data_IF_375314866678
#
_entry.id   IF_375314866678
#
_cell.length_a   1.000
_cell.length_b   1.000
_cell.length_c   1.000
_cell.angle_alpha   90.00
_cell.angle_beta   90.00
_cell.angle_gamma   90.00
#
_symmetry.space_group_name_H-M   'P 1'
#
loop_
_entity.id
_entity.type
_entity.pdbx_description
1 polymer ?
#
# COMPACT_ATOMS: atom_id res chain seq x y z
N UNK A 1 49.94 -4.12 48.07
CA UNK A 1 49.87 -2.55 47.84
C UNK A 1 48.35 -1.94 47.82
N UNK A 2 47.90 -2.19 49.14
CA UNK A 2 48.36 -0.92 50.11
C UNK A 2 47.76 0.23 49.69
N UNK A 3 46.71 1.30 50.01
CA UNK A 3 46.51 1.41 51.48
C UNK A 3 45.50 2.08 51.39
N UNK A 4 44.36 1.79 52.61
CA UNK A 4 43.59 2.87 53.38
C UNK A 4 44.47 4.55 53.42
N UNK A 5 43.74 5.28 52.88
CA UNK A 5 43.69 6.51 53.47
C UNK A 5 42.11 7.44 54.04
N UNK A 6 42.33 7.67 55.60
CA UNK A 6 41.07 8.29 56.33
C UNK A 6 41.44 9.59 56.12
N UNK A 7 39.94 10.16 56.51
CA UNK A 7 39.72 11.57 57.56
C UNK A 7 40.27 12.68 57.29
N UNK A 8 39.39 13.94 57.14
CA UNK A 8 39.42 14.95 57.77
C UNK A 8 37.63 15.64 57.51
N UNK A 9 36.96 15.87 58.40
CA UNK A 9 36.47 16.85 59.63
C UNK A 9 36.61 17.77 58.55
N UNK A 10 35.21 18.67 58.64
CA UNK A 10 34.72 19.84 59.60
C UNK A 10 33.50 20.27 59.28
N UNK A 11 32.69 20.02 60.08
CA UNK A 11 31.67 21.36 60.27
C UNK A 11 31.52 22.60 60.30
N UNK A 12 31.04 23.54 59.46
CA UNK A 12 30.86 24.91 59.60
C UNK A 12 29.57 25.54 59.08
N UNK A 13 28.43 26.15 60.45
CA UNK A 13 27.62 27.08 59.98
C UNK A 13 27.42 27.98 59.17
N UNK A 14 25.51 27.83 58.93
CA UNK A 14 24.98 28.40 58.56
C UNK A 14 25.43 30.00 58.13
N UNK A 15 24.76 30.66 57.61
CA UNK A 15 23.02 31.23 57.56
C UNK A 15 22.80 32.24 56.41
N UNK A 16 21.65 32.51 56.40
CA UNK A 16 20.63 33.00 55.19
C UNK A 16 21.21 33.92 54.54
N UNK A 17 20.72 34.49 53.26
CA UNK A 17 20.87 35.14 52.63
C UNK A 17 20.18 35.39 51.17
N UNK A 18 18.53 36.01 50.96
CA UNK A 18 18.12 36.25 50.28
C UNK A 18 18.46 36.90 48.86
N UNK A 19 17.93 36.55 47.82
CA UNK A 19 17.56 37.21 46.43
C UNK A 19 17.31 36.29 45.47
N UNK A 20 16.22 36.80 44.65
CA UNK A 20 15.58 36.41 43.40
C UNK A 20 16.89 36.16 42.15
N UNK A 21 16.53 35.15 41.14
CA UNK A 21 16.19 35.23 39.91
C UNK A 21 15.76 33.91 39.28
N UNK A 22 14.41 33.85 39.13
CA UNK A 22 13.90 32.46 38.58
C UNK A 22 13.50 32.85 37.25
N UNK A 23 14.29 32.46 35.69
CA UNK A 23 14.03 32.45 34.71
C UNK A 23 15.26 31.81 34.09
N UNK A 24 14.88 30.39 33.75
CA UNK A 24 15.38 29.53 32.33
C UNK A 24 14.42 28.18 32.35
N UNK A 25 13.85 28.66 31.11
CA UNK A 25 13.31 27.66 30.12
C UNK A 25 13.12 26.20 30.39
N UNK A 26 12.15 25.91 30.48
CA UNK A 26 11.76 24.29 30.58
C UNK A 26 10.43 24.00 29.97
N UNK A 27 9.70 24.90 28.53
CA UNK A 27 8.71 24.56 28.28
C UNK A 27 8.68 23.12 27.34
N UNK A 28 8.98 21.84 27.73
CA UNK A 28 9.10 20.46 27.12
C UNK A 28 7.76 20.45 26.28
N UNK A 29 7.59 21.36 25.16
CA UNK A 29 6.29 20.94 24.49
C UNK A 29 6.54 19.16 24.11
N UNK A 30 6.21 18.38 24.83
CA UNK A 30 6.38 16.82 24.18
C UNK A 30 4.65 17.05 22.71
N UNK A 31 4.82 17.23 21.86
CA UNK A 31 4.10 16.62 21.18
C UNK A 31 3.62 15.50 20.68
N UNK A 32 3.25 14.79 21.83
CA UNK A 32 2.16 13.49 21.66
C UNK A 32 1.58 13.34 20.06
N UNK A 33 1.99 13.23 19.01
CA UNK A 33 0.89 13.16 18.01
C UNK A 33 0.48 11.50 18.16
N UNK A 34 -0.18 11.75 18.51
CA UNK A 34 -1.22 10.28 18.71
C UNK A 34 -1.68 10.38 16.74
N UNK A 35 -0.48 9.17 16.54
CA UNK A 35 -0.80 8.94 15.12
C UNK A 35 -2.05 8.14 14.80
N UNK A 36 -3.60 8.82 14.52
CA UNK A 36 -5.31 8.31 14.79
C UNK A 36 -4.98 7.66 13.70
N UNK A 37 -5.43 6.25 14.76
CA UNK A 37 -5.52 5.00 13.80
C UNK A 37 -6.81 5.45 12.78
N UNK A 38 -6.24 5.48 11.59
CA UNK A 38 -7.63 6.07 10.95
C UNK A 38 -8.19 4.43 10.68
N UNK A 39 -9.63 4.47 10.39
CA UNK A 39 -10.85 3.50 10.13
C UNK A 39 -10.14 2.61 9.09
N UNK A 40 -9.54 1.34 9.60
CA UNK A 40 -9.27 0.50 8.32
C UNK A 40 -10.60 0.03 7.61
N UNK A 41 -10.67 0.61 6.47
CA UNK A 41 -12.00 0.09 5.54
C UNK A 41 -11.83 -1.14 5.72
N UNK A 42 -13.13 -1.96 5.44
CA UNK A 42 -13.40 -3.47 4.84
C UNK A 42 -13.10 -3.33 3.42
N UNK A 43 -12.09 -4.68 3.23
CA UNK A 43 -11.91 -5.02 1.76
C UNK A 43 -13.56 -5.25 1.11
N UNK A 44 -12.99 -4.81 -0.02
CA UNK A 44 -14.29 -5.17 -0.96
C UNK A 44 -13.48 -5.79 -2.42
N UNK A 45 -14.32 -5.77 -3.85
CA UNK A 45 -13.81 -6.40 -4.85
C UNK A 45 -12.85 -5.84 -5.53
N UNK A 46 -12.89 -4.81 -5.68
CA UNK A 46 -11.96 -4.03 -6.19
C UNK A 46 -10.72 -4.42 -5.69
N UNK A 47 -10.53 -4.01 -4.10
CA UNK A 47 -9.03 -4.37 -3.25
C UNK A 47 -8.83 -5.89 -3.47
N UNK A 48 -9.99 -7.03 -3.68
CA UNK A 48 -9.13 -8.09 -3.93
C UNK A 48 -8.54 -8.20 -5.29
N UNK A 49 -8.57 -7.51 -6.17
CA UNK A 49 -7.75 -7.74 -7.72
C UNK A 49 -7.29 -6.49 -8.02
N UNK A 50 -6.62 -5.30 -7.09
CA UNK A 50 -5.95 -4.25 -7.14
C UNK A 50 -4.78 -4.45 -7.39
N UNK A 51 -4.05 -4.66 -7.88
CA UNK A 51 -2.00 -4.39 -8.28
C UNK A 51 -1.69 -5.12 -9.75
N UNK A 52 -0.66 -5.56 -9.43
CA UNK A 52 0.30 -5.97 -11.08
C UNK A 52 -0.07 -7.25 -11.09
N UNK A 53 -0.02 -7.23 -12.45
CA UNK A 53 0.06 -8.96 -12.95
C UNK A 53 1.06 -8.78 -14.47
N UNK A 54 2.14 -9.97 -14.53
CA UNK A 54 2.85 -10.46 -14.83
C UNK A 54 2.39 -10.96 -16.28
N UNK A 55 2.63 -11.62 -17.42
CA UNK A 55 2.15 -12.47 -18.47
C UNK A 55 2.00 -12.18 -19.78
N UNK A 56 0.93 -12.62 -20.49
CA UNK A 56 1.50 -12.28 -22.40
C UNK A 56 0.17 -11.89 -22.81
N UNK A 57 0.40 -11.22 -24.61
CA UNK A 57 -0.70 -10.89 -24.90
C UNK A 57 -1.01 -12.42 -25.55
N UNK A 58 -2.12 -12.86 -25.54
CA UNK A 58 -1.77 -14.20 -26.18
C UNK A 58 -2.83 -14.29 -27.93
N UNK A 59 -3.52 -13.45 -28.23
CA UNK A 59 -4.04 -13.48 -28.98
C UNK A 59 -4.06 -11.71 -29.21
N UNK A 60 -3.89 -11.17 -30.57
CA UNK A 60 -4.09 -10.20 -30.99
C UNK A 60 -4.61 -9.59 -32.55
N UNK A 61 -6.12 -9.51 -33.08
CA UNK A 61 -6.05 -8.91 -34.34
C UNK A 61 -5.55 -8.23 -35.18
N UNK A 62 -4.77 -7.40 -34.61
CA UNK A 62 -3.91 -6.55 -35.65
C UNK A 62 -2.95 -6.08 -35.07
N UNK A 63 -2.21 -7.47 -34.66
CA UNK A 63 -0.88 -7.78 -34.20
C UNK A 63 -0.43 -9.15 -33.95
N UNK A 64 0.91 -9.09 -33.84
CA UNK A 64 1.74 -10.60 -33.28
C UNK A 64 1.47 -10.91 -31.89
N UNK A 65 1.40 -11.71 -30.80
CA UNK A 65 1.43 -11.65 -29.37
C UNK A 65 2.77 -11.48 -28.98
N UNK A 66 2.67 -10.78 -28.06
CA UNK A 66 3.83 -10.02 -26.95
C UNK A 66 3.57 -10.73 -25.68
N UNK A 67 4.78 -10.93 -25.04
CA UNK A 67 5.60 -11.91 -23.88
C UNK A 67 5.88 -10.57 -23.09
N UNK A 68 6.40 -10.71 -21.52
CA UNK A 68 6.35 -9.77 -20.17
C UNK A 68 6.09 -8.85 -20.62
N UNK A 69 4.21 -8.65 -20.86
CA UNK A 69 2.81 -7.67 -20.69
C UNK A 69 2.85 -7.16 -19.03
N UNK A 70 2.87 -6.15 -18.58
CA UNK A 70 3.05 -6.30 -17.33
C UNK A 70 0.83 -5.12 -17.33
N UNK A 71 0.21 -5.74 -16.74
CA UNK A 71 -0.99 -5.05 -16.08
C UNK A 71 -1.21 -4.42 -14.83
N UNK A 72 -1.88 -3.08 -15.08
CA UNK A 72 -1.90 -2.53 -13.61
C UNK A 72 -3.07 -2.39 -13.58
N UNK A 73 -3.74 -3.23 -12.35
CA UNK A 73 -5.39 -3.12 -11.57
C UNK A 73 -5.22 -1.95 -10.55
N UNK A 74 -5.73 -0.96 -11.14
CA UNK A 74 -6.17 0.10 -9.63
C UNK A 74 -7.34 0.14 -9.75
N UNK A 75 -7.86 0.45 -8.07
CA UNK A 75 -9.66 0.07 -7.89
C UNK A 75 -9.48 2.19 -7.94
N UNK A 76 -10.60 1.86 -8.37
CA UNK A 76 -11.64 3.52 -9.02
C UNK A 76 -12.73 3.29 -7.98
N UNK A 77 -13.72 2.00 -7.87
CA UNK A 77 -14.52 2.48 -6.70
C UNK A 77 -14.59 1.01 -5.73
N UNK A 78 -15.59 0.96 -5.22
CA UNK A 78 -15.65 -0.75 -3.99
C UNK A 78 -15.79 -1.84 -5.30
N UNK A 79 -16.14 -1.87 -6.24
CA UNK A 79 -16.95 -2.60 -7.23
C UNK A 79 -16.43 -2.39 -8.74
N UNK A 80 -15.40 -1.56 -8.99
CA UNK A 80 -14.68 -0.93 -10.18
C UNK A 80 -12.95 -0.22 -10.18
N UNK A 81 -12.75 -1.11 -11.04
CA UNK A 81 -10.96 -1.22 -11.39
C UNK A 81 -11.36 -0.20 -12.56
N UNK A 82 -10.05 0.26 -12.95
CA UNK A 82 -9.66 0.42 -13.88
C UNK A 82 -8.30 -0.43 -14.53
N UNK A 83 -7.96 -0.77 -15.70
CA UNK A 83 -6.91 -1.47 -15.96
C UNK A 83 -6.06 -0.63 -17.13
N UNK A 84 -4.06 -0.94 -16.83
CA UNK A 84 -3.83 0.01 -17.46
C UNK A 84 -2.67 -0.87 -17.90
N UNK A 85 -1.46 -0.73 -18.92
CA UNK A 85 -0.89 -1.92 -19.65
C UNK A 85 0.40 -0.85 -19.53
N UNK A 86 1.69 -1.68 -19.53
CA UNK A 86 3.12 -1.34 -20.21
C UNK A 86 3.29 -1.44 -21.54
N UNK A 87 2.45 -2.31 -22.65
CA UNK A 87 2.00 -2.56 -23.67
C UNK A 87 0.83 -1.40 -24.38
N UNK A 88 1.41 -0.47 -25.21
CA UNK A 88 1.26 0.86 -25.39
C UNK A 88 0.13 0.62 -26.27
N UNK A 89 0.12 -1.09 -26.72
CA UNK A 89 -1.40 -1.19 -27.98
C UNK A 89 -2.70 -1.55 -27.10
N UNK A 90 -2.41 -1.98 -25.98
CA UNK A 90 -3.86 -2.37 -25.65
C UNK A 90 -4.58 -1.29 -24.78
N UNK A 91 -5.74 -1.10 -24.82
CA UNK A 91 -6.46 0.16 -24.30
C UNK A 91 -6.32 -0.21 -22.83
N UNK A 92 -6.91 1.80 -22.41
CA UNK A 92 -7.27 1.75 -20.51
C UNK A 92 -8.82 1.12 -20.94
N UNK A 93 -9.40 0.34 -19.58
CA UNK A 93 -10.42 -0.42 -20.26
C UNK A 93 -10.84 0.13 -18.23
N UNK A 94 -12.32 0.14 -17.74
CA UNK A 94 -12.93 0.45 -16.76
C UNK A 94 -13.79 -0.71 -16.94
N UNK A 95 -13.52 -1.75 -15.69
CA UNK A 95 -14.41 -2.70 -15.31
C UNK A 95 -15.08 -2.85 -13.82
N UNK A 96 -16.75 -2.76 -14.34
CA UNK A 96 -17.07 -3.21 -13.01
C UNK A 96 -17.00 -4.44 -12.73
N UNK A 97 -17.30 -4.98 -11.52
CA UNK A 97 -17.19 -6.05 -11.03
C UNK A 97 -18.48 -6.69 -10.44
N UNK A 98 -18.41 -8.37 -10.51
CA UNK A 98 -18.99 -9.28 -9.59
C UNK A 98 -18.15 -10.36 -9.48
N UNK A 99 -19.18 -11.39 -8.63
CA UNK A 99 -18.15 -13.09 -8.24
C UNK A 99 -18.98 -13.46 -8.60
N UNK A 100 -18.19 -14.34 -9.25
CA UNK A 100 -19.17 -15.65 -9.72
C UNK A 100 -18.63 -17.29 -9.17
N UNK A 101 -18.66 -17.82 -7.91
CA UNK A 101 -18.02 -18.94 -7.52
C UNK A 101 -16.86 -18.38 -6.76
N UNK A 102 -15.96 -18.95 -7.54
CA UNK A 102 -14.57 -18.86 -6.97
C UNK A 102 -13.84 -17.35 -7.60
N UNK A 103 -14.37 -16.92 -8.31
CA UNK A 103 -13.49 -15.89 -9.43
C UNK A 103 -14.28 -14.40 -9.30
N UNK A 104 -13.51 -13.50 -9.61
CA UNK A 104 -14.28 -12.53 -9.85
C UNK A 104 -14.14 -11.99 -11.12
N UNK A 105 -15.25 -11.61 -12.04
CA UNK A 105 -15.13 -11.16 -13.15
C UNK A 105 -16.19 -9.61 -13.71
N UNK A 106 -15.98 -9.17 -14.76
CA UNK A 106 -16.54 -8.51 -15.54
C UNK A 106 -18.01 -8.38 -15.63
N UNK A 107 -19.29 -7.73 -14.96
CA UNK A 107 -20.21 -7.67 -14.67
C UNK A 107 -21.33 -7.26 -15.74
N UNK A 108 -20.55 -6.56 -16.70
CA UNK A 108 -20.70 -5.59 -17.86
C UNK A 108 -20.05 -5.05 -18.65
N UNK A 109 -20.27 -5.14 -19.83
CA UNK A 109 -19.14 -4.43 -20.85
C UNK A 109 -18.94 -5.61 -22.03
N UNK A 110 -18.23 -4.53 -23.15
CA UNK A 110 -17.56 -5.66 -24.25
C UNK A 110 -16.00 -6.07 -24.08
N UNK A 111 -15.61 -6.00 -22.68
CA UNK A 111 -14.22 -6.63 -22.22
C UNK A 111 -14.53 -7.89 -21.63
N UNK A 112 -13.56 -8.50 -21.67
CA UNK A 112 -13.59 -10.04 -20.69
C UNK A 112 -12.50 -9.72 -19.10
N UNK A 113 -13.24 -9.82 -18.31
CA UNK A 113 -12.02 -9.55 -17.25
C UNK A 113 -12.42 -10.81 -16.05
N UNK A 114 -11.22 -11.87 -15.97
CA UNK A 114 -11.61 -12.96 -15.02
C UNK A 114 -10.82 -12.66 -14.28
N UNK A 115 -10.30 -12.81 -13.00
CA UNK A 115 -9.88 -13.55 -11.75
C UNK A 115 -10.23 -14.16 -11.22
N UNK A 116 -9.07 -15.81 -11.30
CA UNK A 116 -9.46 -16.89 -10.56
C UNK A 116 -8.47 -16.91 -9.27
N UNK A 117 -9.41 -16.46 -7.93
CA UNK A 117 -8.78 -16.40 -6.81
C UNK A 117 -7.28 -17.23 -6.50
N UNK A 118 -7.99 -18.87 -6.88
CA UNK A 118 -7.42 -20.02 -6.17
C UNK A 118 -5.96 -19.77 -6.90
N UNK A 119 -5.83 -19.71 -7.86
CA UNK A 119 -4.95 -19.24 -9.27
C UNK A 119 -4.15 -18.28 -9.18
N UNK A 120 -4.72 -17.47 -8.54
CA UNK A 120 -4.42 -16.06 -8.56
C UNK A 120 -3.82 -15.58 -9.97
N UNK A 121 -4.84 -16.22 -10.89
CA UNK A 121 -4.59 -16.06 -12.45
C UNK A 121 -5.51 -14.68 -12.77
N UNK A 122 -5.11 -13.33 -14.09
CA UNK A 122 -5.90 -12.86 -14.90
C UNK A 122 -6.11 -12.93 -15.99
N UNK A 123 -6.90 -13.01 -16.80
CA UNK A 123 -7.14 -12.74 -17.89
C UNK A 123 -8.08 -11.87 -18.39
N UNK A 124 -7.75 -11.37 -19.23
CA UNK A 124 -8.61 -10.25 -20.02
C UNK A 124 -8.13 -9.70 -21.56
N UNK A 125 -9.82 -9.78 -21.69
CA UNK A 125 -9.97 -9.45 -23.38
C UNK A 125 -10.22 -7.94 -23.57
N UNK A 126 -9.48 -7.48 -24.23
CA UNK A 126 -9.79 -5.73 -24.34
C UNK A 126 -10.64 -5.71 -25.78
N UNK A 127 -11.93 -5.54 -25.44
CA UNK A 127 -13.42 -5.45 -26.49
C UNK A 127 -12.97 -6.22 -27.25
N UNK A 128 -13.16 -7.80 -27.14
CA UNK A 128 -12.89 -8.79 -27.77
C UNK A 128 -11.74 -8.80 -28.94
N UNK A 129 -11.34 -7.98 -29.19
CA UNK A 129 -9.70 -7.54 -29.89
C UNK A 129 -8.25 -8.47 -29.76
N UNK A 130 -8.20 -8.07 -27.99
CA UNK A 130 -7.01 -8.26 -27.56
C UNK A 130 -6.56 -9.32 -26.43
N UNK A 131 -6.55 -10.46 -26.56
CA UNK A 131 -6.24 -11.10 -25.20
C UNK A 131 -5.14 -11.30 -24.51
N UNK A 132 -5.12 -11.22 -23.14
CA UNK A 132 -3.50 -11.23 -22.45
C UNK A 132 -4.49 -12.13 -21.23
N UNK A 133 -2.95 -12.97 -20.66
CA UNK A 133 -2.87 -14.07 -19.79
C UNK A 133 -1.57 -13.79 -18.63
N UNK A 134 -2.44 -14.21 -17.61
CA UNK A 134 -1.32 -13.93 -16.32
C UNK A 134 -1.20 -13.80 -15.37
N UNK A 135 -0.15 -14.07 -14.26
CA UNK A 135 -0.47 -13.63 -12.91
C UNK A 135 -0.24 -12.56 -12.20
N UNK A 136 -0.70 -12.68 -10.81
CA UNK A 136 -0.25 -11.21 -9.83
C UNK A 136 1.45 -11.30 -9.27
N UNK A 137 2.23 -10.60 -9.83
CA UNK A 137 3.07 -10.08 -8.95
C UNK A 137 3.03 -10.26 -7.79
#
# INVERSE_FOLDING_TARGET
>A
MTMIDRHRRHAVRAIAGVSASVAVFGVGLTSMTEAQAQPQRKPDLADAVAGTYAGDVISDSRGSSRSDVTLTVTRTGPNTVQVTSDYPRLPVITVPLTTAMNTIQAARGDSVFLYDRDKKQLDVSFHMEVSWSGVRR
#
